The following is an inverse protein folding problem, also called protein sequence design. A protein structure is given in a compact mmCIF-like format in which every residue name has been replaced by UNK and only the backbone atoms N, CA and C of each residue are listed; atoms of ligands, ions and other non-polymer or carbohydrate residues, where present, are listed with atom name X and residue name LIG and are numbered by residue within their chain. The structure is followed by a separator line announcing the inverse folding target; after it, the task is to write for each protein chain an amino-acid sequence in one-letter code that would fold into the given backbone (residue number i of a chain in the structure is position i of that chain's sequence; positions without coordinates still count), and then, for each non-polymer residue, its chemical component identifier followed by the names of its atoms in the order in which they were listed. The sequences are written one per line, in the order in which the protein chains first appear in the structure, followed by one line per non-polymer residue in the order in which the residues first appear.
data_IF_282141645749
#
_entry.id   IF_282141645749
#
_cell.length_a   1.000
_cell.length_b   1.000
_cell.length_c   1.000
_cell.angle_alpha   90.00
_cell.angle_beta   90.00
_cell.angle_gamma   90.00
#
_symmetry.space_group_name_H-M   'P 1'
#
loop_
_entity.id
_entity.type
_entity.pdbx_description
1 polymer ?
#
# COMPACT_ATOMS: atom_id res chain seq x y z
N UNK A 1 3.17 10.37 18.86
CA UNK A 1 2.99 10.05 17.49
C UNK A 1 2.56 8.33 17.22
N UNK A 2 1.95 7.81 16.61
CA UNK A 2 1.50 6.39 17.11
C UNK A 2 2.53 5.58 16.65
N UNK A 3 1.86 4.09 17.27
CA UNK A 3 3.18 3.11 17.76
C UNK A 3 2.30 1.92 16.72
N UNK A 4 3.55 1.49 15.60
CA UNK A 4 3.45 0.72 15.04
C UNK A 4 4.27 -1.13 15.37
N UNK A 5 3.80 -1.26 16.94
CA UNK A 5 4.36 -2.66 17.42
C UNK A 5 4.30 -3.90 16.73
N UNK A 6 5.31 -4.41 16.25
CA UNK A 6 5.49 -5.20 15.19
C UNK A 6 5.90 -5.14 13.69
N UNK A 7 5.45 -3.86 13.19
CA UNK A 7 5.69 -3.31 11.60
C UNK A 7 7.08 -3.89 10.90
N UNK A 8 8.12 -3.98 11.71
CA UNK A 8 9.22 -4.61 11.20
C UNK A 8 9.63 -5.80 11.91
N UNK A 9 8.51 -6.76 12.50
CA UNK A 9 8.73 -7.86 12.71
C UNK A 9 8.94 -8.87 11.83
N UNK A 10 9.43 -9.82 12.14
CA UNK A 10 9.28 -11.13 11.20
C UNK A 10 8.13 -11.77 11.38
N UNK A 11 8.16 -12.34 10.05
CA UNK A 11 7.05 -12.87 8.96
C UNK A 11 6.38 -13.87 9.36
N UNK A 12 5.04 -14.09 10.41
CA UNK A 12 4.79 -15.28 10.95
C UNK A 12 4.29 -16.45 9.57
N UNK A 13 4.81 -17.67 10.02
CA UNK A 13 4.40 -19.16 8.90
C UNK A 13 3.05 -19.92 9.27
N UNK A 14 3.10 -21.25 9.13
CA UNK A 14 1.89 -21.85 9.21
C UNK A 14 2.35 -22.81 10.71
N UNK A 15 3.61 -22.81 10.76
CA UNK A 15 3.76 -23.29 12.35
C UNK A 15 3.91 -22.30 13.30
N UNK A 16 3.72 -20.86 13.23
CA UNK A 16 4.06 -19.63 14.26
C UNK A 16 2.65 -19.81 15.01
N UNK A 17 2.83 -19.74 16.06
CA UNK A 17 1.33 -18.81 17.38
C UNK A 17 1.48 -17.55 16.87
N UNK A 18 -0.15 -17.34 16.71
CA UNK A 18 -0.67 -15.97 17.20
C UNK A 18 -0.63 -15.49 18.05
N UNK A 19 0.20 -14.36 18.64
CA UNK A 19 0.29 -13.83 20.13
C UNK A 19 -0.79 -13.45 20.34
N UNK A 20 -1.54 -13.76 21.84
CA UNK A 20 -2.73 -12.81 21.86
C UNK A 20 -2.66 -11.58 22.16
N UNK A 21 -4.00 -11.52 21.73
CA UNK A 21 -4.36 -9.51 21.47
C UNK A 21 -4.79 -9.05 22.79
N UNK A 22 -4.20 -7.86 23.12
CA UNK A 22 -4.48 -7.27 24.24
C UNK A 22 -6.21 -6.51 23.77
N UNK A 23 -6.97 -6.26 25.25
CA UNK A 23 -7.98 -6.19 25.24
C UNK A 23 -8.17 -4.53 25.00
N UNK A 24 -9.12 -4.14 23.97
CA UNK A 24 -9.19 -2.53 23.62
C UNK A 24 -7.81 -2.20 22.50
N UNK A 25 -6.95 -3.41 22.13
CA UNK A 25 -6.30 -3.16 21.29
C UNK A 25 -6.77 -3.25 19.83
N UNK A 26 -6.10 -2.67 18.43
CA UNK A 26 -6.12 -3.10 17.25
C UNK A 26 -4.88 -3.47 16.84
N UNK A 27 -5.19 -4.55 15.79
CA UNK A 27 -4.27 -5.38 15.16
C UNK A 27 -4.47 -5.18 14.03
N UNK A 28 -3.07 -5.13 13.07
CA UNK A 28 -3.37 -5.41 11.50
C UNK A 28 -2.45 -6.55 11.33
N UNK A 29 -3.36 -7.18 10.34
CA UNK A 29 -2.14 -8.39 9.86
C UNK A 29 -1.87 -7.90 8.08
N UNK A 30 -0.88 -8.06 8.26
CA UNK A 30 0.04 -7.05 7.16
C UNK A 30 1.08 -8.22 6.58
N UNK A 31 1.18 -7.62 4.88
CA UNK A 31 2.64 -8.32 4.53
C UNK A 31 3.50 -7.52 4.21
N UNK A 32 4.29 -6.99 4.60
CA UNK A 32 5.72 -5.53 4.40
C UNK A 32 5.89 -4.75 2.86
N UNK A 33 5.45 -6.17 1.82
CA UNK A 33 5.43 -5.56 0.82
C UNK A 33 4.38 -5.09 0.18
N UNK A 34 3.35 -5.73 0.59
CA UNK A 34 1.95 -5.29 -0.52
C UNK A 34 1.60 -3.73 -0.04
N UNK A 35 0.87 -3.57 -1.28
CA UNK A 35 0.42 -1.70 -1.59
C UNK A 35 -0.60 -1.85 -0.87
N UNK A 36 -1.40 -2.82 -0.87
CA UNK A 36 -2.72 -2.84 -0.53
C UNK A 36 -2.88 -2.83 1.45
N UNK A 37 -2.02 -3.76 1.99
CA UNK A 37 -1.76 -3.36 3.29
C UNK A 37 -1.44 -2.14 3.87
N UNK A 38 -0.15 -1.79 3.07
CA UNK A 38 0.86 -0.45 3.28
C UNK A 38 -0.49 0.37 3.51
N UNK A 39 -1.85 0.76 2.51
CA UNK A 39 -2.52 1.79 2.87
C UNK A 39 -3.19 1.77 4.19
N UNK A 40 -3.58 0.54 4.83
CA UNK A 40 -3.91 0.43 5.95
C UNK A 40 -2.86 1.05 7.28
N UNK A 41 -1.63 1.13 7.23
CA UNK A 41 -0.48 1.44 7.35
C UNK A 41 -0.27 3.41 7.77
N UNK A 42 -0.37 3.67 6.33
CA UNK A 42 -0.53 5.08 5.67
C UNK A 42 -1.64 5.93 6.53
N UNK A 43 -2.69 4.88 7.15
CA UNK A 43 -4.05 4.82 7.37
C UNK A 43 -3.89 5.40 8.81
N UNK A 44 -3.10 4.38 9.47
CA UNK A 44 -3.32 4.73 11.14
C UNK A 44 -2.30 5.41 11.20
N UNK A 45 -1.04 6.09 10.56
CA UNK A 45 0.08 6.94 10.87
C UNK A 45 -1.00 8.16 10.71
N UNK A 46 -1.34 8.62 9.58
CA UNK A 46 -2.46 9.77 9.34
C UNK A 46 -3.10 10.42 10.74
N UNK A 47 -3.64 9.03 11.20
CA UNK A 47 -4.77 9.40 12.38
C UNK A 47 -4.33 9.31 13.38
N UNK A 48 -2.76 9.25 13.30
CA UNK A 48 -2.19 8.99 14.78
C UNK A 48 -2.75 7.69 15.42
N UNK A 49 -3.46 6.42 15.26
CA UNK A 49 -3.68 5.52 15.50
C UNK A 49 -2.60 4.55 16.35
N UNK A 50 -2.03 3.94 17.77
CA UNK A 50 -2.10 2.85 17.43
C UNK A 50 -2.37 1.69 17.13
N UNK A 51 -1.04 0.65 16.37
CA UNK A 51 -2.24 -0.61 16.09
C UNK A 51 -0.75 -1.76 16.73
N UNK A 52 -0.68 -2.75 16.73
CA UNK A 52 -0.22 -3.95 16.69
C UNK A 52 -0.42 -4.69 15.29
N UNK A 53 1.11 -5.15 14.50
CA UNK A 53 1.27 -5.27 13.65
C UNK A 53 1.97 -6.99 13.55
N UNK A 54 0.59 -7.86 12.78
CA UNK A 54 1.76 -9.38 12.18
C UNK A 54 1.58 -9.31 10.84
N UNK A 55 2.88 -9.30 10.48
CA UNK A 55 3.17 -9.86 9.52
C UNK A 55 3.06 -11.18 8.91
N UNK A 56 2.26 -11.61 7.88
CA UNK A 56 1.79 -13.13 7.63
C UNK A 56 2.29 -13.65 6.24
N UNK A 57 2.60 -14.65 6.11
CA UNK A 57 3.07 -15.41 4.89
C UNK A 57 1.99 -15.69 3.84
N UNK A 58 1.84 -15.04 2.84
CA UNK A 58 0.94 -15.60 1.92
C UNK A 58 1.16 -16.19 0.58
N UNK A 59 2.15 -16.90 0.84
CA UNK A 59 1.86 -18.34 0.01
C UNK A 59 1.28 -19.16 0.96
N UNK A 60 2.29 -19.43 1.87
CA UNK A 60 2.14 -20.41 3.41
C UNK A 60 1.28 -20.35 4.65
N UNK A 61 0.20 -19.83 4.22
CA UNK A 61 -0.59 -18.77 5.02
C UNK A 61 -0.69 -19.86 6.59
N UNK A 62 -0.98 -19.53 7.51
CA UNK A 62 -1.30 -20.13 8.75
C UNK A 62 -3.03 -20.92 8.89
N UNK A 63 -2.78 -21.50 9.16
CA UNK A 63 -4.41 -21.99 9.52
C UNK A 63 -5.40 -20.47 10.32
N UNK A 64 -4.91 -20.73 11.13
CA UNK A 64 -5.32 -18.86 12.30
C UNK A 64 -5.92 -17.91 11.40
N UNK A 65 -4.68 -17.57 10.20
CA UNK A 65 -5.33 -16.62 9.75
C UNK A 65 -6.34 -16.73 8.48
N UNK A 66 -6.26 -17.69 7.84
CA UNK A 66 -7.77 -18.21 7.26
C UNK A 66 -9.12 -17.82 7.43
N UNK A 67 -8.95 -18.49 9.01
CA UNK A 67 -10.45 -18.38 10.08
C UNK A 67 -10.81 -17.21 10.30
N UNK A 68 -9.51 -16.17 10.06
CA UNK A 68 -10.03 -14.42 10.42
C UNK A 68 -10.18 -13.65 9.05
N UNK A 69 -9.60 -14.47 8.09
CA UNK A 69 -9.84 -13.87 6.68
C UNK A 69 -9.92 -14.68 5.69
N UNK A 70 -10.98 -15.56 5.18
CA UNK A 70 -11.33 -16.75 4.25
C UNK A 70 -10.45 -16.79 2.88
N UNK A 71 -10.43 -15.10 2.62
CA UNK A 71 -9.65 -14.94 1.26
C UNK A 71 -8.18 -14.67 1.42
N UNK A 72 -7.53 -14.84 2.50
CA UNK A 72 -6.28 -15.02 2.86
C UNK A 72 -5.40 -13.47 2.27
N UNK A 73 -6.00 -12.66 1.98
CA UNK A 73 -5.39 -11.43 1.75
C UNK A 73 -5.68 -10.31 2.77
N UNK A 74 -4.48 -9.50 2.54
CA UNK A 74 -3.98 -8.66 3.62
C UNK A 74 -4.36 -6.53 2.48
N UNK A 75 -4.59 -6.07 3.98
CA UNK A 75 -4.70 -5.74 5.14
C UNK A 75 -6.07 -6.90 5.54
N UNK A 76 -5.92 -6.52 6.83
CA UNK A 76 -7.36 -7.44 7.35
C UNK A 76 -7.10 -6.28 9.04
N UNK A 77 -7.61 -6.50 9.72
CA UNK A 77 -7.85 -5.62 10.79
C UNK A 77 -8.25 -6.49 11.81
N UNK A 78 -7.95 -6.75 13.25
CA UNK A 78 -8.98 -7.14 14.24
C UNK A 78 -9.06 -6.19 15.53
N UNK A 79 -10.73 -5.94 15.82
CA UNK A 79 -10.87 -4.78 16.61
C UNK A 79 -11.91 -5.19 17.91
N UNK A 80 -11.69 -5.16 18.87
CA UNK A 80 -12.94 -6.06 20.29
C UNK A 80 -13.52 -7.41 19.32
N UNK A 81 -13.28 -8.98 18.52
CA UNK A 81 -13.15 -9.42 17.92
C UNK A 81 -14.25 -9.45 16.50
N UNK A 82 -14.07 -8.06 16.16
CA UNK A 82 -14.48 -8.10 14.54
C UNK A 82 -13.32 -8.16 14.26
N UNK A 83 -13.72 -8.76 12.70
CA UNK A 83 -12.75 -8.90 12.18
C UNK A 83 -13.05 -7.62 10.16
N UNK A 84 -12.39 -6.66 10.31
CA UNK A 84 -12.88 -6.22 8.50
C UNK A 84 -11.82 -5.98 7.96
N UNK A 85 -11.50 -6.75 6.35
CA UNK A 85 -10.86 -6.47 5.65
C UNK A 85 -11.36 -5.55 4.37
N UNK A 86 -10.23 -6.34 3.23
CA UNK A 86 -10.57 -5.02 1.93
C UNK A 86 -10.10 -3.37 2.37
N UNK A 87 -9.02 -2.95 1.65
CA UNK A 87 -7.96 -2.02 2.25
C UNK A 87 -8.96 -0.90 2.23
N UNK A 88 -9.63 -0.46 1.41
CA UNK A 88 -10.59 0.80 1.34
C UNK A 88 -11.65 0.87 2.47
N UNK A 89 -12.00 -0.40 2.51
CA UNK A 89 -13.47 -0.46 3.69
C UNK A 89 -12.57 -0.22 5.08
N UNK A 90 -11.07 -1.16 5.36
CA UNK A 90 -10.37 -0.98 6.93
C UNK A 90 -9.96 0.99 6.80
N UNK A 91 -9.93 1.32 5.54
CA UNK A 91 -9.77 3.22 6.18
C UNK A 91 -11.11 4.04 6.36
N UNK A 92 -12.07 3.48 5.63
CA UNK A 92 -13.41 4.05 6.13
C UNK A 92 -13.66 3.29 7.61
N UNK A 93 -13.55 2.40 8.06
CA UNK A 93 -13.86 2.27 9.16
C UNK A 93 -13.09 2.28 10.65
N UNK A 94 -11.79 3.01 10.08
CA UNK A 94 -11.03 3.77 10.76
C UNK A 94 -11.64 5.31 10.70
N UNK A 95 -11.67 5.73 10.26
CA UNK A 95 -12.38 7.10 9.94
C UNK A 95 -13.64 7.22 10.45
N UNK A 96 -14.77 5.95 10.77
CA UNK A 96 -16.16 6.08 11.39
C UNK A 96 -15.67 5.53 13.17
N UNK A 97 -14.91 4.84 13.17
CA UNK A 97 -14.31 4.83 14.63
C UNK A 97 -13.33 5.89 15.85
N UNK A 98 -13.19 6.52 14.62
CA UNK A 98 -11.85 7.25 14.84
C UNK A 98 -12.55 8.73 14.05
N UNK A 99 -13.36 9.51 14.74
CA UNK A 99 -14.18 10.53 13.66
C UNK A 99 -13.16 12.17 13.73
N UNK A 100 -13.10 12.16 14.89
CA UNK A 100 -12.06 13.84 15.09
C UNK A 100 -10.71 13.69 14.35
N UNK A 101 -10.34 12.43 13.63
CA UNK A 101 -9.08 12.45 12.60
C UNK A 101 -9.69 11.76 11.52
N UNK A 102 -10.93 12.28 10.72
CA UNK A 102 -11.44 11.66 9.56
C UNK A 102 -10.64 12.24 8.83
N UNK A 103 -10.01 11.47 8.04
CA UNK A 103 -9.75 11.78 5.86
C UNK A 103 -10.42 11.96 5.36
N UNK A 104 -11.58 11.50 5.39
CA UNK A 104 -12.43 11.62 4.34
C UNK A 104 -12.78 13.12 4.79
N UNK A 105 -13.61 13.73 3.87
CA UNK A 105 -14.53 15.18 4.26
C UNK A 105 -15.55 14.89 4.34
N UNK A 106 -16.03 15.59 5.30
CA UNK A 106 -17.31 15.83 6.05
C UNK A 106 -18.62 15.95 4.60
N UNK A 107 -18.18 16.69 4.08
CA UNK A 107 -19.31 17.11 2.64
C UNK A 107 -19.41 15.60 1.92
N UNK A 108 -21.14 15.58 1.52
CA UNK A 108 -21.13 13.59 1.02
C UNK A 108 -20.60 14.05 -0.76
N UNK A 109 -20.20 15.27 -1.26
CA UNK A 109 -20.07 15.14 -2.84
C UNK A 109 -18.46 15.48 -2.63
N UNK A 110 -17.78 15.51 -1.75
CA UNK A 110 -16.77 15.93 -1.59
C UNK A 110 -15.76 14.48 -1.33
N UNK A 111 -16.77 13.60 -0.27
CA UNK A 111 -16.04 12.39 0.37
C UNK A 111 -16.62 11.44 -0.99
N UNK A 112 -17.47 11.81 -1.90
CA UNK A 112 -17.73 11.01 -2.92
C UNK A 112 -16.48 10.98 -4.09
N UNK A 113 -16.44 12.17 -4.56
CA UNK A 113 -15.36 12.95 -5.36
C UNK A 113 -13.86 12.02 -5.00
N UNK A 114 -13.24 12.19 -3.62
CA UNK A 114 -12.45 11.30 -3.05
C UNK A 114 -12.44 9.68 -3.42
N UNK A 115 -13.47 8.93 -3.45
CA UNK A 115 -13.77 7.87 -3.84
C UNK A 115 -13.57 7.12 -5.22
N UNK A 116 -14.09 8.53 -5.78
CA UNK A 116 -13.95 8.27 -7.35
C UNK A 116 -12.85 8.51 -8.07
N UNK A 117 -11.43 9.34 -7.33
CA UNK A 117 -10.51 9.35 -7.67
C UNK A 117 -9.64 7.95 -7.50
N UNK A 118 -9.88 7.36 -6.48
CA UNK A 118 -9.54 6.24 -5.79
C UNK A 118 -9.69 5.30 -7.39
N UNK A 119 -11.17 5.02 -7.68
CA UNK A 119 -11.70 4.05 -8.31
C UNK A 119 -10.75 4.23 -9.91
N UNK A 120 -10.56 5.32 -10.42
CA UNK A 120 -10.01 6.13 -11.65
C UNK A 120 -8.81 5.55 -11.40
N UNK A 121 -7.93 5.91 -10.14
CA UNK A 121 -6.25 5.92 -10.19
C UNK A 121 -5.97 4.18 -9.90
N UNK A 122 -7.55 3.09 -9.38
CA UNK A 122 -6.90 1.47 -9.52
C UNK A 122 -6.06 1.31 -10.56
N UNK A 123 -6.29 2.01 -11.88
CA UNK A 123 -5.57 0.86 -13.07
C UNK A 123 -3.90 1.30 -13.05
N UNK A 124 -3.28 2.03 -11.91
CA UNK A 124 -2.13 1.80 -11.87
C UNK A 124 -1.48 0.58 -11.31
N UNK A 125 -2.18 -0.18 -10.56
CA UNK A 125 -2.10 -1.10 -9.81
C UNK A 125 -2.25 -2.31 -10.59
N UNK A 126 -3.09 -2.24 -11.53
CA UNK A 126 -3.05 -3.30 -12.29
C UNK A 126 -1.82 -2.89 -13.94
N UNK A 127 -1.41 -2.17 -14.29
CA UNK A 127 -0.72 -1.79 -15.01
C UNK A 127 0.55 -2.19 -14.71
N UNK A 128 1.01 -1.67 -12.91
CA UNK A 128 1.76 -2.45 -12.52
C UNK A 128 2.48 -3.50 -12.54
N UNK A 129 1.44 -4.51 -12.10
CA UNK A 129 1.65 -5.73 -12.07
C UNK A 129 1.58 -6.69 -13.23
N UNK A 130 0.95 -6.19 -13.99
CA UNK A 130 1.04 -6.61 -15.40
C UNK A 130 2.41 -6.15 -16.28
N UNK A 131 3.07 -5.13 -15.78
CA UNK A 131 4.20 -4.85 -16.22
C UNK A 131 5.24 -6.32 -15.83
N UNK A 132 5.26 -6.45 -13.82
CA UNK A 132 5.80 -7.21 -13.22
C UNK A 132 5.81 -8.54 -13.55
N UNK A 133 4.70 -8.81 -14.71
CA UNK A 133 4.81 -10.26 -14.98
C UNK A 133 4.87 -10.30 -16.75
N UNK A 134 5.34 -9.37 -17.34
CA UNK A 134 5.18 -9.12 -18.59
C UNK A 134 6.53 -10.37 -19.30
N UNK A 135 6.18 -10.33 -20.63
CA UNK A 135 7.12 -11.32 -21.29
C UNK A 135 7.42 -10.55 -22.45
N UNK A 136 8.36 -10.66 -23.60
CA UNK A 136 9.21 -10.34 -24.70
C UNK A 136 7.71 -9.81 -25.21
N UNK A 137 6.74 -10.60 -25.70
CA UNK A 137 5.44 -10.55 -26.43
C UNK A 137 4.46 -9.93 -26.20
N UNK A 138 4.21 -9.36 -25.01
CA UNK A 138 3.27 -8.27 -24.19
C UNK A 138 4.00 -7.38 -23.03
N UNK A 139 5.37 -7.61 -23.35
CA UNK A 139 5.71 -6.09 -22.83
C UNK A 139 5.43 -4.61 -23.41
N UNK A 140 5.15 -4.01 -24.72
CA UNK A 140 4.82 -3.07 -25.14
C UNK A 140 3.66 -2.79 -24.66
N UNK A 141 2.42 -3.67 -25.19
CA UNK A 141 1.25 -3.44 -24.54
C UNK A 141 1.22 -3.01 -22.90
N UNK A 142 1.96 -3.67 -22.12
CA UNK A 142 2.22 -3.34 -20.60
C UNK A 142 3.10 -2.11 -20.63
N UNK A 143 3.79 -1.45 -21.28
CA UNK A 143 4.02 0.01 -21.46
C UNK A 143 2.87 1.19 -21.35
N UNK A 144 2.25 0.67 -22.38
CA UNK A 144 1.58 1.29 -23.28
C UNK A 144 -0.15 1.53 -21.81
N UNK A 145 -0.08 0.03 -21.49
CA UNK A 145 -1.47 0.39 -20.29
C UNK A 145 -0.75 1.12 -19.31
N UNK A 146 0.60 0.92 -18.79
CA UNK A 146 1.13 1.60 -17.77
C UNK A 146 0.81 3.38 -18.47
N UNK A 147 1.46 3.60 -18.96
CA UNK A 147 1.52 5.11 -19.60
C UNK A 147 0.24 6.01 -19.89
N UNK A 148 -0.95 5.19 -19.67
CA UNK A 148 -2.44 5.71 -19.18
C UNK A 148 -2.82 5.91 -18.56
N UNK A 149 -2.45 5.07 -17.20
CA UNK A 149 -2.42 4.84 -16.21
C UNK A 149 -1.85 6.23 -15.71
N UNK A 150 -0.49 6.56 -16.21
CA UNK A 150 -0.16 7.74 -15.32
C UNK A 150 -0.70 9.03 -16.34
N UNK A 151 -1.02 8.83 -17.40
CA UNK A 151 -1.68 10.03 -18.14
C UNK A 151 -2.89 10.12 -17.14
N UNK A 152 -3.86 9.55 -17.02
CA UNK A 152 -4.97 9.97 -15.62
C UNK A 152 -4.37 10.33 -14.64
N UNK A 153 -3.67 9.58 -14.02
CA UNK A 153 -3.14 10.70 -12.87
C UNK A 153 -2.18 11.83 -12.85
N UNK A 154 -1.82 12.08 -13.78
CA UNK A 154 -1.02 13.17 -13.79
C UNK A 154 -2.72 14.29 -14.39
N UNK A 155 -3.34 14.00 -15.02
CA UNK A 155 -4.65 14.87 -15.94
C UNK A 155 -5.67 14.77 -14.26
N UNK A 156 -5.51 14.30 -13.28
CA UNK A 156 -6.52 14.21 -12.16
C UNK A 156 -5.84 14.99 -11.28
N UNK A 157 -4.65 15.19 -10.84
CA UNK A 157 -3.86 15.90 -9.91
C UNK A 157 -4.04 17.82 -10.43
N UNK A 158 -4.88 18.28 -9.77
CA UNK A 158 -5.13 19.68 -10.17
C UNK A 158 -4.23 20.63 -8.95
N UNK A 159 -4.31 19.96 -7.71
CA UNK A 159 -3.38 20.51 -6.78
C UNK A 159 -2.20 19.99 -6.39
N UNK A 160 -1.76 20.07 -5.02
CA UNK A 160 -0.63 19.77 -4.15
C UNK A 160 -0.62 18.07 -4.32
N UNK A 161 -2.06 17.76 -3.95
CA UNK A 161 -2.30 16.36 -3.73
C UNK A 161 -3.83 16.03 -3.95
N UNK A 162 -4.25 14.54 -4.21
CA UNK A 162 -5.44 14.46 -4.85
C UNK A 162 -6.22 14.86 -3.73
N UNK A 163 -6.27 14.88 -2.61
CA UNK A 163 -6.93 15.45 -1.53
C UNK A 163 -7.22 17.36 -1.21
N UNK A 164 -6.22 17.71 -2.40
CA UNK A 164 -6.56 19.10 -2.87
C UNK A 164 -4.88 19.86 -1.99
N UNK A 165 -5.19 20.61 -1.51
CA UNK A 165 -4.01 21.37 -0.43
C UNK A 165 -3.04 20.36 0.34
N UNK A 166 -3.94 19.73 1.50
CA UNK A 166 -3.40 18.52 1.99
C UNK A 166 -3.34 17.28 1.28
N UNK A 167 -2.93 16.49 1.83
CA UNK A 167 -3.21 14.74 1.47
C UNK A 167 -4.44 14.56 2.31
N UNK A 168 -5.46 13.61 1.59
CA UNK A 168 -6.39 13.04 1.84
C UNK A 168 -6.62 11.64 1.58
N UNK A 169 -7.83 10.97 1.90
CA UNK A 169 -8.50 9.76 1.38
C UNK A 169 -7.54 9.43 0.11
N UNK A 170 -7.99 9.66 -1.22
CA UNK A 170 -7.34 9.07 -2.47
C UNK A 170 -5.58 9.16 -1.84
N UNK A 171 -4.96 10.18 -1.53
CA UNK A 171 -3.45 9.74 -1.59
C UNK A 171 -2.99 8.95 -0.96
N UNK A 172 -3.89 8.69 0.27
CA UNK A 172 -3.43 7.15 1.17
C UNK A 172 -3.91 6.11 0.46
N UNK A 173 -4.56 5.78 -0.13
CA UNK A 173 -4.66 4.94 -1.50
C UNK A 173 -4.13 4.53 -2.59
N UNK A 174 -3.58 5.74 -3.06
CA UNK A 174 -3.04 5.76 -4.41
C UNK A 174 -1.62 5.67 -4.01
N UNK A 175 -0.90 6.23 -3.15
CA UNK A 175 0.44 6.20 -3.04
C UNK A 175 1.24 4.59 -2.96
N UNK A 176 1.04 4.08 -2.40
CA UNK A 176 1.73 2.65 -2.60
C UNK A 176 1.63 2.51 -3.59
N UNK A 177 0.49 2.15 -4.54
CA UNK A 177 0.81 2.13 -6.11
C UNK A 177 1.40 3.03 -6.83
N UNK A 178 1.63 4.34 -6.91
CA UNK A 178 2.72 4.98 -7.45
C UNK A 178 4.08 4.86 -6.96
N UNK A 179 4.59 4.60 -5.34
CA UNK A 179 6.00 3.84 -5.28
C UNK A 179 6.07 3.02 -6.04
N UNK A 180 5.59 2.31 -5.79
CA UNK A 180 6.17 0.69 -6.86
C UNK A 180 5.83 1.11 -8.24
N UNK A 181 5.71 1.89 -9.37
CA UNK A 181 5.92 2.77 -10.15
C UNK A 181 6.69 3.13 -10.12
N UNK A 182 7.22 4.11 -9.22
CA UNK A 182 8.40 4.48 -9.39
C UNK A 182 9.79 3.58 -9.24
N UNK A 183 9.76 2.62 -8.02
CA UNK A 183 10.83 1.65 -8.30
C UNK A 183 10.89 0.73 -9.76
N UNK A 184 9.84 0.74 -10.41
CA UNK A 184 9.58 -0.59 -11.08
C UNK A 184 10.87 -0.37 -12.52
N UNK A 185 11.78 0.90 -12.80
CA UNK A 185 12.90 0.48 -13.51
C UNK A 185 13.65 -0.32 -12.88
N UNK A 186 13.90 -0.35 -11.81
CA UNK A 186 14.86 -0.77 -10.57
C UNK A 186 14.28 -2.34 -10.80
N UNK A 187 13.38 -2.76 -10.50
CA UNK A 187 12.78 -4.16 -10.33
C UNK A 187 12.65 -4.68 -11.81
N UNK A 188 12.25 -4.07 -13.22
CA UNK A 188 12.57 -4.07 -14.83
C UNK A 188 13.45 -3.07 -15.57
N UNK A 189 14.97 -3.73 -15.30
CA UNK A 189 15.69 -3.05 -15.92
C UNK A 189 15.50 -3.17 -17.32
N UNK A 190 15.35 -4.65 -17.87
CA UNK A 190 14.77 -4.62 -19.52
C UNK A 190 14.15 -3.96 -20.14
N UNK A 191 13.11 -3.78 -19.23
CA UNK A 191 11.74 -2.40 -19.87
C UNK A 191 12.58 -1.08 -20.19
N UNK A 192 13.41 -0.36 -20.11
CA UNK A 192 14.19 0.83 -20.23
C UNK A 192 13.22 1.88 -19.60
N UNK A 193 12.88 2.16 -18.31
CA UNK A 193 11.84 2.66 -17.75
C UNK A 193 13.04 4.05 -17.41
N UNK A 194 13.71 4.21 -17.21
CA UNK A 194 14.23 5.06 -16.22
C UNK A 194 14.12 6.48 -16.35
N UNK A 195 13.31 6.85 -17.34
CA UNK A 195 12.46 8.04 -17.97
C UNK A 195 11.29 8.26 -17.44
N UNK A 196 10.71 7.26 -16.94
CA UNK A 196 9.49 6.79 -17.02
C UNK A 196 8.46 7.62 -15.77
N UNK A 197 9.04 8.69 -15.01
CA UNK A 197 8.34 9.63 -14.46
C UNK A 197 10.04 10.55 -15.09
N UNK A 198 9.57 12.01 -14.67
CA UNK A 198 9.93 12.80 -15.01
C UNK A 198 9.16 14.18 -16.11
N UNK A 199 10.27 14.36 -17.07
CA UNK A 199 9.38 15.70 -17.98
C UNK A 199 8.18 15.15 -18.38
N UNK A 200 7.62 13.76 -18.67
CA UNK A 200 6.45 13.39 -19.43
C UNK A 200 5.37 13.56 -18.31
N UNK A 201 5.81 13.62 -16.81
CA UNK A 201 4.88 13.57 -15.82
C UNK A 201 5.41 14.33 -14.73
N UNK A 202 5.19 15.11 -14.91
CA UNK A 202 6.25 16.99 -13.92
C UNK A 202 5.10 16.79 -12.94
N UNK A 203 3.47 16.95 -12.50
CA UNK A 203 3.18 17.05 -11.59
C UNK A 203 3.20 15.83 -10.39
N UNK A 204 3.08 14.77 -11.27
CA UNK A 204 3.52 13.04 -10.35
C UNK A 204 4.76 13.05 -9.62
N UNK A 205 5.43 13.80 -10.85
CA UNK A 205 7.43 13.83 -10.38
C UNK A 205 6.98 14.54 -8.88
N UNK A 206 6.64 15.64 -9.12
CA UNK A 206 6.30 16.46 -7.80
C UNK A 206 5.33 16.72 -6.56
N UNK A 207 4.75 15.52 -7.07
CA UNK A 207 3.45 14.69 -6.20
C UNK A 207 4.20 13.94 -5.25
N UNK A 208 4.71 12.59 -5.52
CA UNK A 208 6.04 11.66 -5.06
C UNK A 208 6.83 12.11 -4.05
N UNK A 209 7.59 13.55 -4.72
CA UNK A 209 8.57 14.17 -3.36
C UNK A 209 8.02 14.77 -2.41
N UNK A 210 6.61 15.50 -2.61
CA UNK A 210 5.59 15.64 -1.33
C UNK A 210 5.41 14.96 -0.76
N UNK A 211 4.72 13.46 -1.32
CA UNK A 211 4.36 12.85 -0.61
C UNK A 211 5.45 11.95 0.66
N UNK A 212 6.62 11.73 -0.19
CA UNK A 212 7.87 11.05 1.08
C UNK A 212 7.90 11.82 1.97
N UNK A 213 7.61 13.06 1.90
CA UNK A 213 8.29 14.27 2.91
C UNK A 213 7.17 13.93 4.31
N UNK A 214 5.66 13.18 3.98
CA UNK A 214 4.78 13.53 5.00
C UNK A 214 5.24 12.16 6.01
N UNK A 215 4.80 12.61 7.45
CA UNK A 215 5.33 11.92 8.29
C UNK A 215 4.69 10.76 8.27
N UNK A 216 3.09 10.18 7.69
CA UNK A 216 2.36 8.50 7.41
C UNK A 216 3.58 8.28 6.61
N UNK A 217 4.01 8.91 5.35
CA UNK A 217 4.73 7.89 4.56
C UNK A 217 6.00 7.22 4.69
N UNK A 218 6.51 8.40 5.56
CA UNK A 218 7.48 8.05 6.22
C UNK A 218 7.78 6.82 7.30
N UNK A 219 7.18 6.74 8.31
CA UNK A 219 6.54 5.52 8.75
C UNK A 219 6.21 3.93 7.57
N UNK A 220 5.75 4.08 6.97
CA UNK A 220 5.41 2.97 5.59
C UNK A 220 6.66 2.95 4.87
N UNK A 221 7.17 3.66 4.25
CA UNK A 221 8.47 3.52 3.12
C UNK A 221 9.53 3.04 3.28
N UNK A 222 9.90 2.28 2.01
CA UNK A 222 10.88 1.04 2.20
C UNK A 222 11.92 1.53 1.29
N UNK A 223 13.23 1.43 1.27
CA UNK A 223 14.35 1.56 0.40
C UNK A 223 14.10 0.82 -0.89
N UNK A 224 13.99 1.67 -1.99
CA UNK A 224 14.41 0.92 -3.14
C UNK A 224 14.69 -0.60 -3.24
N UNK A 225 16.01 -0.69 -2.70
CA UNK A 225 16.73 -1.77 -2.98
C UNK A 225 16.20 -2.96 -2.36
N UNK A 226 15.13 -2.63 -1.01
CA UNK A 226 14.36 -3.39 -0.56
C UNK A 226 13.09 -4.46 -1.69
N UNK A 227 12.33 -3.08 -2.19
CA UNK A 227 11.78 -3.89 -3.02
C UNK A 227 12.53 -4.45 -4.00
N UNK A 228 13.17 -4.33 -5.16
CA UNK A 228 14.11 -5.04 -5.93
C UNK A 228 14.08 -6.59 -5.34
N UNK A 229 14.63 -6.46 -4.11
CA UNK A 229 15.13 -7.64 -3.51
C UNK A 229 14.13 -8.78 -3.35
N UNK A 230 13.16 -7.95 -3.21
CA UNK A 230 11.67 -8.31 -2.44
C UNK A 230 10.74 -9.02 -4.03
N UNK A 231 10.78 -8.33 -4.74
CA UNK A 231 10.29 -8.67 -6.04
C UNK A 231 10.85 -9.45 -7.25
N UNK A 232 12.66 -9.59 -6.64
CA UNK A 232 13.20 -10.64 -7.09
C UNK A 232 13.05 -12.09 -6.77
N UNK A 233 13.08 -12.20 -5.33
CA UNK A 233 12.70 -13.60 -4.50
C UNK A 233 11.43 -13.60 -5.15
N UNK A 234 10.02 -12.70 -5.47
CA UNK A 234 8.68 -13.24 -5.41
C UNK A 234 8.74 -14.02 -7.41
N UNK A 235 9.73 -13.90 -8.17
CA UNK A 235 9.60 -14.47 -9.17
C UNK A 235 9.95 -15.65 -9.21
N UNK A 236 10.71 -16.22 -7.95
CA UNK A 236 11.24 -17.65 -7.70
C UNK A 236 10.29 -18.41 -6.99
N UNK A 237 9.06 -17.65 -6.40
CA UNK A 237 7.96 -18.51 -6.11
C UNK A 237 8.50 -18.50 -4.46
N UNK A 238 9.47 -17.71 -3.94
CA UNK A 238 9.50 -18.17 -2.80
C UNK A 238 9.83 -16.67 -1.95
N UNK A 239 9.17 -15.64 -1.80
CA UNK A 239 9.18 -14.88 -1.85
C UNK A 239 9.59 -14.46 0.14
N UNK A 240 10.72 -13.81 -0.14
CA UNK A 240 11.57 -13.22 1.26
C UNK A 240 10.56 -11.95 1.92
N UNK A 241 10.39 -12.21 2.53
CA UNK A 241 9.37 -11.43 3.43
C UNK A 241 9.69 -10.62 4.56
N UNK A 242 11.02 -10.93 4.63
CA UNK A 242 11.93 -10.60 5.90
C UNK A 242 13.26 -9.47 5.23
N UNK A 243 13.31 -9.15 4.30
CA UNK A 243 13.97 -8.49 3.56
C UNK A 243 13.90 -7.18 4.33
N UNK A 244 15.57 -6.82 4.59
CA UNK A 244 15.54 -5.51 5.83
C UNK A 244 15.19 -5.44 7.24
N UNK A 245 14.98 -6.93 7.43
CA UNK A 245 14.88 -7.01 9.17
C UNK A 245 16.43 -7.66 9.41
N UNK A 246 16.72 -6.50 11.03
CA UNK A 246 17.90 -7.30 11.26
C UNK A 246 17.22 -7.84 12.39
N UNK A 247 17.76 -8.83 12.66
CA UNK A 247 17.15 -10.05 13.89
C UNK A 247 18.15 -9.48 14.82
N UNK A 248 17.01 -8.93 15.79
CA UNK A 248 17.20 -8.18 17.04
C UNK A 248 18.11 -9.51 18.00
#
# INVERSE_FOLDING_TARGET
MANFHGLNSITLNPDDELPPLASGKIRLYNMRFCPYAERAVLYFAKKNVSVEVINVNLVDKPKWYLERNPLGKVPTIEHDGKIIYESAVVAEYLDDIFPDSSVLPKDPYLRAHQKILVERLSAISGAFYGLLRATADNQEAGIANLKKALDTAESLLTDNFYGGKSSGYADMLVWPHLERVEVLPLIRPDLHLDKLLGTDYPKLTAYIARMKELPEVKVAIRPAEHHVQFFDSYKTGKPDYNIGITAA
#
